data_IF_422481251135
#
_entry.id   IF_422481251135
#
_cell.length_a   1.000
_cell.length_b   1.000
_cell.length_c   1.000
_cell.angle_alpha   90.00
_cell.angle_beta   90.00
_cell.angle_gamma   90.00
#
_symmetry.space_group_name_H-M   'P 1'
#
loop_
_entity.id
_entity.type
_entity.pdbx_description
1 polymer ?
#
# COMPACT_ATOMS: atom_id res chain seq x y z
N UNK A 1 -15.09 -6.60 6.81
CA UNK A 1 -13.53 -6.93 6.60
C UNK A 1 -12.43 -7.30 7.55
N UNK A 2 -12.21 -6.26 7.89
CA UNK A 2 -11.22 -6.18 9.40
C UNK A 2 -11.76 -7.29 10.67
N UNK A 3 -13.08 -7.86 10.82
CA UNK A 3 -13.22 -8.65 11.91
C UNK A 3 -12.91 -10.07 10.94
N UNK A 4 -13.38 -10.23 9.61
CA UNK A 4 -13.03 -11.58 9.43
C UNK A 4 -11.18 -11.90 9.44
N UNK A 5 -10.50 -10.33 8.84
CA UNK A 5 -9.18 -10.36 9.09
C UNK A 5 -8.58 -10.53 10.47
N UNK A 6 -9.13 -10.29 11.43
CA UNK A 6 -8.97 -10.84 12.70
C UNK A 6 -9.27 -12.11 12.95
N UNK A 7 -10.59 -12.50 12.31
CA UNK A 7 -10.64 -14.13 12.60
C UNK A 7 -9.11 -15.06 12.05
N UNK A 8 -9.09 -14.34 11.02
CA UNK A 8 -7.92 -15.25 9.67
C UNK A 8 -6.55 -14.81 10.81
N UNK A 9 -6.48 -14.35 11.37
CA UNK A 9 -5.58 -13.61 12.23
C UNK A 9 -4.98 -14.88 13.28
N UNK A 10 -6.26 -14.82 13.56
CA UNK A 10 -6.27 -15.62 14.90
C UNK A 10 -6.08 -17.41 14.74
N UNK A 11 -7.05 -17.74 13.66
CA UNK A 11 -6.79 -18.82 13.02
C UNK A 11 -5.47 -19.60 12.47
N UNK A 12 -4.83 -18.60 12.10
CA UNK A 12 -3.39 -19.33 11.55
C UNK A 12 -2.48 -18.75 12.77
N UNK A 13 -2.69 -18.64 13.75
CA UNK A 13 -2.05 -18.15 15.54
C UNK A 13 -2.30 -19.73 16.03
N UNK A 14 -3.63 -19.78 16.29
CA UNK A 14 -3.99 -21.03 16.66
C UNK A 14 -3.40 -22.46 15.91
N UNK A 15 -3.55 -22.77 15.10
CA UNK A 15 -2.88 -23.82 13.99
C UNK A 15 -1.21 -23.53 13.76
N UNK A 16 -0.95 -22.76 13.73
CA UNK A 16 0.97 -22.68 13.63
C UNK A 16 1.74 -22.03 14.69
N UNK A 17 1.27 -21.52 15.21
CA UNK A 17 1.50 -20.44 16.32
C UNK A 17 2.58 -19.21 16.19
N UNK A 18 2.31 -18.91 14.40
CA UNK A 18 2.94 -18.15 13.88
C UNK A 18 2.12 -16.47 13.75
N UNK A 19 2.58 -15.66 14.20
CA UNK A 19 1.48 -14.68 13.65
C UNK A 19 1.73 -13.88 12.22
N UNK A 20 0.33 -13.72 11.49
CA UNK A 20 0.19 -12.72 10.36
C UNK A 20 -0.38 -11.76 10.17
N UNK A 21 0.40 -10.51 9.55
CA UNK A 21 -0.99 -9.65 9.10
C UNK A 21 -1.69 -9.69 8.30
N UNK A 22 -2.47 -9.17 8.21
CA UNK A 22 -3.66 -9.06 7.00
C UNK A 22 -4.14 -7.31 6.19
N UNK A 23 -3.90 -7.76 5.25
CA UNK A 23 -4.06 -6.54 4.83
C UNK A 23 -4.85 -6.44 3.13
N UNK A 24 -6.21 -5.91 3.51
CA UNK A 24 -7.53 -5.30 2.19
C UNK A 24 -7.06 -4.78 1.68
N UNK A 25 -7.71 -4.50 0.26
CA UNK A 25 -8.11 -3.40 -0.29
C UNK A 25 -9.14 -3.85 -2.06
N UNK A 26 -9.33 -3.29 -2.61
CA UNK A 26 -10.31 -3.19 -3.33
C UNK A 26 -9.11 -3.53 -5.11
N UNK A 27 -8.03 -3.34 -4.84
CA UNK A 27 -6.96 -3.47 -5.90
C UNK A 27 -5.87 -4.57 -5.14
N UNK A 28 -4.81 -5.27 -5.87
CA UNK A 28 -3.80 -6.18 -4.86
C UNK A 28 -2.69 -5.12 -4.36
N UNK A 29 -2.86 -4.16 -4.92
CA UNK A 29 -1.75 -3.04 -4.87
C UNK A 29 -2.36 -2.15 -3.34
N UNK A 30 -3.51 -1.79 -3.52
CA UNK A 30 -4.23 -1.16 -2.31
C UNK A 30 -4.31 -2.46 -1.03
N UNK A 31 -4.19 -3.62 -1.21
CA UNK A 31 -3.88 -4.40 -0.42
C UNK A 31 -2.72 -4.84 0.44
N UNK A 32 -2.02 -4.58 -0.62
CA UNK A 32 -0.50 -4.45 -0.05
C UNK A 32 0.15 -3.19 0.54
N UNK A 33 -0.52 -1.79 0.25
CA UNK A 33 -0.42 -0.71 0.90
C UNK A 33 -1.12 -1.02 2.40
N UNK A 34 -2.04 -1.38 2.70
CA UNK A 34 -2.90 -1.58 3.73
C UNK A 34 -1.74 -2.43 4.51
N UNK A 35 -1.51 -3.34 4.26
CA UNK A 35 -0.73 -4.88 4.65
C UNK A 35 0.91 -4.13 5.48
N UNK A 36 0.97 -2.85 4.59
CA UNK A 36 2.32 -2.57 4.96
C UNK A 36 1.92 -1.34 6.52
N UNK A 37 1.05 -1.02 5.92
CA UNK A 37 0.77 0.30 7.00
C UNK A 37 0.19 -0.79 8.17
N UNK A 38 -0.68 -1.79 8.14
CA UNK A 38 -1.04 -2.77 9.33
C UNK A 38 0.11 -2.89 10.07
N UNK A 39 1.59 -2.94 10.25
CA UNK A 39 2.37 -3.61 10.53
C UNK A 39 3.50 -2.16 10.52
N UNK A 40 3.57 -0.96 10.15
CA UNK A 40 4.16 -0.03 10.28
C UNK A 40 3.26 0.52 11.67
N UNK A 41 1.83 0.88 11.44
CA UNK A 41 1.26 1.58 12.51
C UNK A 41 0.45 0.55 13.74
N UNK A 42 0.91 0.58 14.79
CA UNK A 42 0.76 -0.36 15.98
C UNK A 42 -0.86 -0.11 16.54
N UNK A 43 -1.29 0.95 16.11
CA UNK A 43 -3.01 1.10 16.21
C UNK A 43 -3.63 0.31 15.34
N UNK A 44 -3.70 0.03 13.97
CA UNK A 44 -3.85 -1.37 13.35
C UNK A 44 -4.16 -3.01 13.85
N UNK A 45 -3.14 -2.84 15.03
CA UNK A 45 -2.77 -4.42 15.22
C UNK A 45 -2.75 -5.39 14.83
N UNK A 46 -2.13 -5.22 13.31
CA UNK A 46 -1.83 -5.69 11.92
C UNK A 46 -3.11 -6.15 11.43
N UNK A 47 -4.02 -5.71 11.35
CA UNK A 47 -4.99 -5.84 10.04
C UNK A 47 -5.70 -4.47 9.90
N UNK A 48 -5.82 -4.42 8.59
CA UNK A 48 -6.12 -3.00 7.96
C UNK A 48 -6.77 -3.07 6.37
N UNK A 49 -7.96 -3.09 6.55
CA UNK A 49 -8.98 -3.03 5.06
C UNK A 49 -9.01 -1.64 4.62
N UNK A 50 -8.54 -1.47 3.48
CA UNK A 50 -9.12 -0.24 2.62
C UNK A 50 -10.59 -0.42 1.60
N UNK A 51 -11.48 0.30 2.08
CA UNK A 51 -12.68 0.17 1.38
C UNK A 51 -13.07 1.17 0.15
N UNK A 52 -13.76 1.00 -1.13
CA UNK A 52 -14.27 1.95 -1.66
C UNK A 52 -15.25 3.03 -1.15
N UNK A 53 -15.72 2.10 -0.21
CA UNK A 53 -16.85 3.33 0.31
C UNK A 53 -16.13 4.46 1.99
N UNK A 54 -14.96 4.18 1.89
CA UNK A 54 -13.97 5.30 2.56
C UNK A 54 -12.39 5.63 1.87
N UNK A 55 -12.88 6.59 1.01
CA UNK A 55 -11.40 6.95 -0.03
C UNK A 55 -10.75 7.63 0.84
N UNK A 56 -11.27 8.56 1.54
CA UNK A 56 -10.25 9.50 2.97
C UNK A 56 -9.26 8.96 3.31
N UNK A 57 -9.69 7.27 3.63
CA UNK A 57 -8.92 6.40 4.42
C UNK A 57 -7.67 6.26 3.81
N UNK A 58 -8.22 5.95 2.66
CA UNK A 58 -6.93 5.81 1.06
C UNK A 58 -5.96 6.53 1.33
N UNK A 59 -6.31 7.65 1.02
CA UNK A 59 -5.62 8.86 0.53
C UNK A 59 -4.72 9.32 1.57
N UNK A 60 -5.37 8.88 2.83
CA UNK A 60 -4.43 9.26 4.62
C UNK A 60 -3.85 8.47 4.54
N UNK A 61 -3.47 7.05 3.89
CA UNK A 61 -2.78 5.80 4.04
C UNK A 61 -1.80 6.45 3.15
N UNK A 62 -2.03 6.42 1.63
CA UNK A 62 -0.94 6.88 0.86
C UNK A 62 -0.37 7.81 0.82
N UNK A 63 -0.80 9.30 1.60
CA UNK A 63 -0.09 10.82 2.04
C UNK A 63 1.03 9.90 3.08
N UNK A 64 1.06 9.20 3.69
CA UNK A 64 2.19 8.61 4.75
C UNK A 64 2.90 7.70 4.41
N UNK A 65 2.21 6.97 3.25
CA UNK A 65 3.50 5.92 3.00
C UNK A 65 4.70 6.40 2.07
N UNK A 66 5.62 6.11 2.64
CA UNK A 66 6.97 6.56 1.59
C UNK A 66 6.89 5.71 0.08
N UNK A 67 7.22 6.31 -0.63
CA UNK A 67 7.43 5.64 -2.05
C UNK A 67 8.47 4.23 -2.41
N UNK A 68 9.14 4.47 -1.89
CA UNK A 68 10.09 3.16 -1.78
C UNK A 68 9.46 1.97 -0.98
N UNK A 69 8.54 1.89 -0.38
CA UNK A 69 7.35 1.29 0.50
C UNK A 69 6.44 0.42 -0.47
N UNK A 70 6.11 1.32 -1.82
CA UNK A 70 5.42 0.68 -2.60
C UNK A 70 6.20 -0.36 -3.44
N UNK A 71 4.85 -1.41 -3.27
CA UNK A 71 5.02 -2.70 -4.34
C UNK A 71 6.24 -2.29 -5.80
N UNK A 72 7.38 -2.73 -5.91
CA UNK A 72 7.90 -2.62 -7.59
C UNK A 72 8.42 -1.42 -7.69
N UNK A 73 8.67 -0.74 -6.42
CA UNK A 73 9.57 0.67 -6.49
C UNK A 73 10.84 0.00 -5.82
N UNK A 74 12.03 -0.50 -6.35
CA UNK A 74 13.05 -0.21 -6.12
C UNK A 74 14.39 0.87 -5.79
N UNK A 75 14.97 0.74 -4.84
CA UNK A 75 15.93 1.35 -4.70
C UNK A 75 16.68 2.91 -5.56
N UNK A 76 16.64 2.44 -6.36
CA UNK A 76 17.06 3.19 -7.69
C UNK A 76 16.17 3.50 -8.60
N UNK A 77 14.60 3.28 -8.70
CA UNK A 77 13.54 3.85 -9.22
C UNK A 77 13.19 5.03 -7.83
N UNK A 78 13.03 4.58 -6.60
CA UNK A 78 12.60 5.63 -5.21
C UNK A 78 13.71 7.03 -5.24
N UNK A 79 15.07 6.67 -5.64
CA UNK A 79 16.11 8.02 -5.64
C UNK A 79 15.72 9.06 -6.67
N UNK A 80 15.48 8.34 -8.33
CA UNK A 80 14.98 9.43 -8.86
C UNK A 80 13.45 9.42 -8.74
N UNK A 81 12.60 9.05 -8.31
CA UNK A 81 11.06 10.27 -8.00
C UNK A 81 11.33 11.12 -6.81
N UNK A 82 12.22 10.68 -5.72
CA UNK A 82 12.73 12.07 -4.77
C UNK A 82 12.84 12.57 -5.36
N UNK A 83 13.91 12.37 -6.17
CA UNK A 83 14.78 13.73 -6.59
C UNK A 83 13.76 14.78 -7.87
N UNK A 84 12.48 14.34 -8.06
CA UNK A 84 11.56 14.65 -8.73
C UNK A 84 10.23 15.57 -7.85
N UNK A 85 10.38 15.19 -6.63
CA UNK A 85 9.42 15.56 -5.86
C UNK A 85 8.64 14.51 -5.27
N UNK A 86 8.55 13.48 -6.07
CA UNK A 86 7.58 12.35 -5.29
C UNK A 86 8.13 11.46 -4.40
N UNK A 87 7.23 11.76 -3.02
CA UNK A 87 8.15 11.53 -2.03
C UNK A 87 7.46 10.20 -1.63
N UNK A 88 5.76 10.53 -1.58
CA UNK A 88 4.50 9.48 -0.89
C UNK A 88 4.06 8.66 -2.37
N UNK A 89 3.49 7.17 -2.01
CA UNK A 89 2.80 6.65 -2.52
C UNK A 89 1.52 7.63 -3.09
N UNK A 90 0.90 8.90 -2.26
CA UNK A 90 -0.38 9.36 -2.83
C UNK A 90 0.57 10.62 -3.96
N UNK A 91 1.48 11.10 -3.77
CA UNK A 91 2.96 12.09 -4.59
C UNK A 91 2.33 11.34 -6.54
N UNK A 92 3.07 9.54 -6.34
CA UNK A 92 2.56 9.20 -7.01
C UNK A 92 1.41 9.01 -7.92
N UNK A 93 0.37 8.54 -7.16
CA UNK A 93 -0.87 8.07 -7.74
C UNK A 93 -1.42 9.42 -8.45
N UNK A 94 -1.00 10.58 -7.75
CA UNK A 94 -1.46 11.82 -8.32
C UNK A 94 -0.32 12.45 -9.79
N UNK A 95 0.50 11.54 -10.31
CA UNK A 95 1.50 12.23 -11.19
C UNK A 95 1.01 11.94 -12.29
N UNK A 96 0.93 12.75 -13.52
CA UNK A 96 0.34 12.33 -14.52
C UNK A 96 1.21 10.46 -15.57
N UNK A 97 0.02 10.14 -15.94
CA UNK A 97 0.23 8.30 -15.65
C UNK A 97 1.42 8.52 -16.82
N UNK A 98 1.22 9.42 -17.64
CA UNK A 98 1.70 9.22 -19.30
C UNK A 98 3.47 9.45 -18.92
N UNK A 99 3.91 10.93 -17.80
CA UNK A 99 5.04 11.23 -17.55
C UNK A 99 5.30 9.54 -16.80
N UNK A 100 4.77 8.78 -15.87
CA UNK A 100 5.40 7.86 -15.46
C UNK A 100 5.57 6.56 -16.27
N UNK A 101 4.93 6.44 -17.64
CA UNK A 101 5.11 5.10 -18.08
C UNK A 101 6.21 5.72 -19.48
N UNK A 102 6.50 7.00 -19.57
CA UNK A 102 7.44 7.38 -20.25
C UNK A 102 8.92 7.37 -19.60
N UNK A 103 8.72 7.55 -18.24
CA UNK A 103 10.40 7.63 -17.86
C UNK A 103 10.11 6.32 -16.47
N UNK A 104 9.68 5.70 -16.23
CA UNK A 104 9.55 4.47 -15.39
C UNK A 104 9.28 3.34 -15.90
N UNK A 105 8.72 2.09 -15.03
CA UNK A 105 8.70 0.48 -15.45
C UNK A 105 7.03 0.63 -15.67
N UNK A 106 6.57 0.48 -16.87
CA UNK A 106 5.46 0.72 -16.97
C UNK A 106 3.99 -0.06 -15.87
N UNK A 107 4.45 -1.04 -15.33
CA UNK A 107 3.52 -1.34 -13.85
C UNK A 107 3.73 -0.99 -12.90
N UNK A 108 4.17 0.21 -12.72
CA UNK A 108 4.08 2.00 -11.70
C UNK A 108 2.91 2.38 -12.07
N UNK A 109 2.64 2.67 -13.26
CA UNK A 109 1.36 3.25 -14.40
C UNK A 109 0.31 3.02 -13.66
N UNK A 110 -0.35 1.82 -13.72
CA UNK A 110 -1.46 0.71 -13.65
C UNK A 110 -2.09 0.70 -12.45
N UNK A 111 -1.46 0.77 -11.34
CA UNK A 111 -1.17 0.35 -9.93
C UNK A 111 -1.65 1.34 -9.11
N UNK A 112 -1.39 2.27 -9.47
CA UNK A 112 -1.86 3.71 -8.59
C UNK A 112 -2.33 5.14 -8.99
N UNK A 113 -2.55 4.66 -10.77
CA UNK A 113 -2.71 6.55 -11.41
C UNK A 113 -4.28 6.04 -11.86
N UNK A 114 -5.39 4.65 -11.93
CA UNK A 114 -6.42 4.86 -11.78
C UNK A 114 -7.43 4.55 -11.13
#
# INVERSE_FOLDING_TARGET
MEDFGRQLRQHVYDCTRLTIGVGAGPTKTLAKSAQWASKEWKQFRGVLALTRGNPQRTRKLLSLQPVEEIWGVGNRIARKLNVLGIKTALDLALTNPAFIRKNFLWSLSERYVN
#
